data_IF_551641731286
#
_entry.id   IF_551641731286
#
_cell.length_a   1.000
_cell.length_b   1.000
_cell.length_c   1.000
_cell.angle_alpha   90.00
_cell.angle_beta   90.00
_cell.angle_gamma   90.00
#
_symmetry.space_group_name_H-M   'P 1'
#
loop_
_entity.id
_entity.type
_entity.pdbx_description
1 polymer ?
#
# COMPACT_ATOMS: atom_id res chain seq x y z
N UNK A 1 14.72 61.90 16.23
CA UNK A 1 14.38 60.84 15.93
C UNK A 1 14.64 59.38 15.47
N UNK A 2 14.86 58.91 16.70
CA UNK A 2 16.02 57.71 16.35
C UNK A 2 14.87 56.32 16.10
N UNK A 3 14.80 55.86 15.07
CA UNK A 3 14.36 54.57 14.67
C UNK A 3 14.75 53.38 14.76
N UNK A 4 14.46 52.52 15.99
CA UNK A 4 15.07 51.56 16.72
C UNK A 4 14.33 49.81 15.32
N UNK A 5 15.03 49.52 15.06
CA UNK A 5 14.64 48.40 13.77
C UNK A 5 14.63 47.14 15.04
N UNK A 6 13.54 47.00 15.58
CA UNK A 6 13.04 45.72 16.00
C UNK A 6 13.67 44.70 15.17
N UNK A 7 14.81 43.46 15.22
CA UNK A 7 14.94 42.52 14.91
C UNK A 7 14.13 41.40 15.16
N UNK A 8 12.96 40.81 14.34
CA UNK A 8 12.12 39.73 14.98
C UNK A 8 13.04 38.49 14.13
N UNK A 9 13.36 38.12 15.43
CA UNK A 9 14.20 36.76 15.37
C UNK A 9 12.66 35.36 15.78
N UNK A 10 12.63 34.90 14.41
CA UNK A 10 11.22 34.14 14.75
C UNK A 10 12.18 32.60 14.08
N UNK A 11 12.57 31.98 15.29
CA UNK A 11 12.79 30.47 15.31
C UNK A 11 11.91 29.89 14.12
N UNK A 12 12.83 29.19 13.43
CA UNK A 12 12.18 28.58 12.31
C UNK A 12 12.56 27.08 13.36
N UNK A 13 12.02 26.45 14.29
CA UNK A 13 12.02 24.86 14.15
C UNK A 13 11.64 24.51 13.55
N UNK A 14 12.18 24.03 11.98
CA UNK A 14 11.26 23.32 10.77
C UNK A 14 10.42 21.87 12.26
N UNK A 15 9.21 22.00 11.64
CA UNK A 15 8.04 21.18 11.92
C UNK A 15 8.81 19.63 11.85
N UNK A 16 9.39 18.87 12.55
CA UNK A 16 10.09 17.20 12.31
C UNK A 16 9.26 16.46 11.99
N UNK A 17 7.71 17.14 12.11
CA UNK A 17 6.75 15.39 11.64
C UNK A 17 5.94 15.92 10.30
N UNK A 18 6.58 16.10 9.12
CA UNK A 18 6.08 16.15 7.62
C UNK A 18 5.76 14.55 7.33
N UNK A 19 4.45 13.88 7.64
CA UNK A 19 4.26 12.77 6.96
C UNK A 19 4.61 12.67 5.64
N UNK A 20 4.95 11.60 4.84
CA UNK A 20 4.96 11.32 3.61
C UNK A 20 3.90 10.38 3.61
N UNK A 21 3.79 10.00 1.70
CA UNK A 21 3.10 9.34 1.35
C UNK A 21 1.83 8.38 2.22
N UNK A 22 0.88 8.58 2.28
CA UNK A 22 -0.32 7.73 3.28
C UNK A 22 -0.33 8.31 4.63
N UNK A 23 0.61 9.31 4.71
CA UNK A 23 0.72 9.18 6.77
C UNK A 23 1.68 8.51 6.99
N UNK A 24 3.19 8.28 6.41
CA UNK A 24 4.17 7.58 6.95
C UNK A 24 5.07 8.64 7.58
N UNK A 25 5.22 8.32 8.73
CA UNK A 25 6.56 9.41 9.71
C UNK A 25 7.65 8.27 9.80
N UNK A 26 8.54 8.50 8.93
CA UNK A 26 10.08 7.64 9.06
C UNK A 26 10.22 7.43 10.46
N UNK A 27 10.64 8.44 11.01
CA UNK A 27 10.68 8.39 12.80
C UNK A 27 10.49 7.08 13.47
N UNK A 28 9.33 7.18 13.09
CA UNK A 28 7.79 5.94 13.84
C UNK A 28 8.03 4.88 13.46
N UNK A 29 8.33 4.04 12.71
CA UNK A 29 8.17 3.05 11.85
C UNK A 29 9.04 2.67 10.23
N UNK A 30 10.28 1.70 11.12
CA UNK A 30 10.87 1.15 10.25
C UNK A 30 10.25 0.25 8.76
N UNK A 31 9.31 -0.35 9.44
CA UNK A 31 8.23 -1.44 8.62
C UNK A 31 7.53 -0.70 7.63
N UNK A 32 7.44 -0.67 6.36
CA UNK A 32 7.04 -0.02 5.09
C UNK A 32 6.63 -0.95 4.07
N UNK A 33 6.16 -0.46 2.95
CA UNK A 33 5.44 -0.88 2.11
C UNK A 33 5.68 -0.32 0.78
N UNK A 34 6.44 -0.52 0.06
CA UNK A 34 6.63 0.14 -1.55
C UNK A 34 5.62 -0.07 -3.07
N UNK A 35 4.96 0.52 -3.51
CA UNK A 35 4.21 0.74 -4.37
C UNK A 35 5.05 1.38 -5.45
N UNK A 36 5.62 0.49 -6.48
CA UNK A 36 6.50 1.11 -7.77
C UNK A 36 5.51 0.97 -8.77
N UNK A 37 4.96 2.39 -9.31
CA UNK A 37 3.85 2.70 -10.37
C UNK A 37 4.91 2.84 -11.77
N UNK A 38 6.05 3.13 -11.26
CA UNK A 38 7.04 2.58 -12.54
C UNK A 38 6.74 4.12 -13.02
N UNK A 39 7.80 4.73 -14.12
CA UNK A 39 8.13 6.07 -14.47
C UNK A 39 7.55 5.78 -16.04
N UNK A 40 7.81 4.45 -17.15
CA UNK A 40 7.47 4.01 -18.42
C UNK A 40 6.23 3.25 -18.16
N UNK A 41 5.67 2.82 -19.37
CA UNK A 41 4.49 2.02 -19.10
C UNK A 41 4.68 0.83 -19.72
N UNK A 42 5.09 0.57 -18.26
CA UNK A 42 5.58 -0.96 -17.78
C UNK A 42 3.94 -1.98 -18.03
N UNK A 43 3.82 -2.82 -18.42
CA UNK A 43 2.60 -3.40 -17.87
C UNK A 43 2.21 -3.87 -16.55
N UNK A 44 3.09 -3.61 -15.72
CA UNK A 44 2.97 -4.27 -14.17
C UNK A 44 3.74 -3.14 -13.54
N UNK A 45 2.52 -3.40 -12.24
CA UNK A 45 2.82 -2.68 -11.32
C UNK A 45 3.43 -3.68 -9.69
N UNK A 46 4.79 -3.02 -9.06
CA UNK A 46 5.61 -3.99 -8.16
C UNK A 46 5.19 -3.40 -6.91
N UNK A 47 5.13 -4.03 -6.17
CA UNK A 47 5.12 -4.30 -4.49
C UNK A 47 5.96 -4.59 -3.59
N UNK A 48 6.43 -4.32 -2.87
CA UNK A 48 7.45 -4.80 -2.12
C UNK A 48 7.19 -3.97 -0.16
N UNK A 49 8.13 -5.33 0.73
CA UNK A 49 7.99 -5.14 2.27
C UNK A 49 9.56 -4.56 2.61
N UNK A 50 9.40 -3.87 3.43
CA UNK A 50 10.21 -3.56 3.80
C UNK A 50 10.46 -3.47 5.07
N UNK A 51 11.71 -3.20 6.00
CA UNK A 51 11.49 -3.40 7.37
C UNK A 51 12.89 -2.56 8.07
N UNK A 52 13.70 -1.68 7.00
CA UNK A 52 14.57 -1.07 7.18
C UNK A 52 14.33 0.64 7.35
N UNK A 53 14.80 1.24 7.90
CA UNK A 53 14.30 3.10 7.99
C UNK A 53 15.25 3.59 7.09
N UNK A 54 14.32 4.20 6.13
CA UNK A 54 15.10 5.16 4.73
C UNK A 54 15.14 6.50 5.18
N UNK A 55 16.51 6.75 5.15
CA UNK A 55 17.03 7.87 5.47
C UNK A 55 16.62 9.18 4.39
N UNK A 56 16.10 8.51 2.83
CA UNK A 56 16.22 9.54 2.05
C UNK A 56 15.25 8.85 1.20
N UNK A 57 14.30 9.32 0.11
CA UNK A 57 13.19 9.13 -0.78
C UNK A 57 13.86 8.85 -2.09
N UNK A 58 15.25 9.27 -2.17
CA UNK A 58 16.03 10.12 -3.13
C UNK A 58 17.06 7.99 -3.44
N UNK A 59 16.78 7.88 -2.35
CA UNK A 59 18.10 6.32 -2.40
C UNK A 59 17.03 5.02 -2.67
N UNK A 60 16.09 5.19 -2.25
CA UNK A 60 14.83 4.14 -2.05
C UNK A 60 14.52 4.22 -3.61
N UNK A 61 14.49 5.01 -4.70
CA UNK A 61 14.49 4.94 -6.31
C UNK A 61 15.75 3.86 -6.92
N UNK A 62 16.85 3.94 -5.98
CA UNK A 62 18.25 3.51 -7.22
C UNK A 62 18.36 1.52 -6.42
N UNK A 63 17.77 1.89 -4.78
CA UNK A 63 17.54 0.14 -4.25
C UNK A 63 16.48 -0.74 -4.76
N UNK A 64 15.43 -0.07 -4.75
CA UNK A 64 13.97 -0.94 -4.77
C UNK A 64 13.81 -0.96 -6.67
N UNK A 65 15.01 -1.16 -7.66
CA UNK A 65 15.29 -1.47 -8.72
C UNK A 65 15.17 -2.80 -8.97
N UNK A 66 14.71 -3.72 -7.95
CA UNK A 66 15.00 -5.24 -7.85
C UNK A 66 13.66 -6.52 -8.79
N UNK A 67 14.22 -6.79 -9.29
CA UNK A 67 13.57 -7.89 -10.10
C UNK A 67 12.37 -8.45 -9.77
N UNK A 68 11.27 -8.93 -10.37
CA UNK A 68 10.65 -10.07 -10.19
C UNK A 68 10.66 -10.63 -8.86
N UNK A 69 12.49 -11.24 -8.51
CA UNK A 69 12.60 -12.22 -7.82
C UNK A 69 12.97 -11.85 -6.71
N UNK A 70 13.24 -10.82 -6.28
CA UNK A 70 13.55 -10.30 -5.36
C UNK A 70 12.68 -10.79 -3.60
N UNK A 71 13.46 -11.18 -2.43
CA UNK A 71 12.92 -12.08 -1.40
C UNK A 71 11.60 -11.44 -1.04
N UNK A 72 12.02 -9.89 -1.11
CA UNK A 72 11.25 -8.20 -0.62
C UNK A 72 9.88 -8.24 -1.46
N UNK A 73 9.80 -9.01 -2.81
CA UNK A 73 9.03 -8.78 -3.61
C UNK A 73 7.57 -9.23 -3.36
N UNK A 74 6.45 -8.91 -3.25
CA UNK A 74 5.38 -9.22 -2.80
C UNK A 74 4.01 -9.76 -3.51
N UNK A 75 3.81 -8.47 -4.95
CA UNK A 75 3.07 -8.37 -5.60
C UNK A 75 3.92 -8.18 -7.03
N UNK A 76 3.84 -8.67 -8.14
CA UNK A 76 3.54 -8.31 -9.45
C UNK A 76 2.27 -8.31 -10.18
N UNK A 77 1.74 -7.31 -9.71
CA UNK A 77 0.34 -6.98 -10.47
C UNK A 77 0.27 -6.12 -11.81
N UNK A 78 -0.54 -7.01 -12.86
CA UNK A 78 -0.88 -6.14 -14.23
C UNK A 78 -1.72 -4.65 -13.64
N UNK A 79 -0.91 -3.84 -14.96
CA UNK A 79 -1.64 -2.74 -14.86
C UNK A 79 -3.04 -2.73 -14.46
N UNK A 80 -3.95 -2.89 -15.53
CA UNK A 80 -4.69 -2.94 -15.83
C UNK A 80 -5.94 -3.61 -14.68
N UNK A 81 -5.39 -4.58 -14.09
CA UNK A 81 -5.84 -4.95 -12.82
C UNK A 81 -5.67 -3.82 -11.50
N UNK A 82 -4.50 -3.27 -11.89
CA UNK A 82 -4.23 -2.10 -10.66
C UNK A 82 -5.38 -0.55 -10.88
N UNK A 83 -5.57 -0.90 -11.90
CA UNK A 83 -6.42 0.54 -12.44
C UNK A 83 -7.73 0.30 -11.70
N UNK A 84 -8.19 -1.10 -11.45
CA UNK A 84 -9.67 -1.65 -10.91
C UNK A 84 -9.84 -1.55 -9.44
N UNK A 85 -8.48 -1.34 -8.93
CA UNK A 85 -8.88 -1.29 -7.41
C UNK A 85 -7.86 -0.09 -6.35
N UNK A 86 -7.23 0.72 -7.72
CA UNK A 86 -6.65 1.72 -7.05
C UNK A 86 -7.63 2.70 -6.11
N UNK A 87 -8.44 3.44 -6.96
CA UNK A 87 -9.54 4.25 -6.12
C UNK A 87 -9.98 3.43 -4.98
N UNK A 88 -10.55 2.37 -5.01
CA UNK A 88 -10.78 1.74 -3.74
C UNK A 88 -9.64 1.61 -2.41
N UNK A 89 -8.68 1.80 -2.71
CA UNK A 89 -7.48 2.14 -1.32
C UNK A 89 -7.42 3.58 -1.33
N UNK A 90 -7.31 3.85 -1.85
CA UNK A 90 -7.24 5.99 -2.00
C UNK A 90 -8.31 6.43 -1.46
N UNK A 91 -9.94 5.61 -1.41
CA UNK A 91 -11.39 5.64 -0.55
C UNK A 91 -10.53 5.66 1.14
N UNK A 92 -10.34 4.36 1.17
CA UNK A 92 -10.17 3.44 2.52
C UNK A 92 -8.84 4.23 3.10
N UNK A 93 -8.15 4.63 2.25
CA UNK A 93 -6.54 5.11 3.56
C UNK A 93 -7.13 6.43 3.60
N UNK A 94 -7.79 7.45 2.61
CA UNK A 94 -8.02 8.54 2.47
C UNK A 94 -8.75 8.52 4.02
N UNK A 95 -10.23 8.14 3.57
CA UNK A 95 -10.97 7.97 5.43
C UNK A 95 -10.23 7.74 6.63
N UNK A 96 -9.34 7.13 6.37
CA UNK A 96 -8.90 6.62 7.79
C UNK A 96 -7.31 8.39 8.18
N UNK A 97 -7.26 8.49 7.15
CA UNK A 97 -6.31 9.91 7.45
C UNK A 97 -6.87 10.88 7.95
N UNK A 98 -7.91 10.99 7.56
CA UNK A 98 -8.78 12.23 7.72
C UNK A 98 -9.32 12.20 9.35
N UNK A 99 -9.61 10.79 9.45
CA UNK A 99 -9.67 10.68 10.92
C UNK A 99 -8.73 10.53 11.98
N UNK A 100 -7.44 10.63 11.07
CA UNK A 100 -6.62 10.67 12.36
C UNK A 100 -5.75 12.15 12.05
N UNK A 101 -6.62 13.15 11.42
CA UNK A 101 -5.72 14.27 11.39
C UNK A 101 -4.95 14.39 10.19
N UNK A 102 -4.76 13.80 9.43
CA UNK A 102 -3.60 13.34 8.79
C UNK A 102 -3.60 13.81 7.11
N UNK A 103 -3.27 14.40 6.74
CA UNK A 103 -3.47 15.28 5.07
C UNK A 103 -3.71 13.51 4.19
N UNK A 104 -4.81 13.97 3.41
CA UNK A 104 -5.08 12.54 2.23
C UNK A 104 -3.68 12.55 1.49
N UNK A 105 -3.69 11.31 0.67
CA UNK A 105 -2.91 11.00 -0.39
C UNK A 105 -3.33 10.17 -1.53
N UNK A 106 -2.55 10.34 -2.71
CA UNK A 106 -3.00 9.77 -3.92
C UNK A 106 -1.85 8.70 -4.39
N UNK A 107 -1.98 8.03 -4.93
CA UNK A 107 -0.96 7.17 -5.90
C UNK A 107 -0.81 7.96 -7.17
N UNK A 108 0.34 8.11 -7.12
CA UNK A 108 1.46 9.17 -8.42
C UNK A 108 1.99 8.06 -8.95
N UNK A 109 2.92 8.63 -9.86
CA UNK A 109 3.95 7.85 -10.88
C UNK A 109 5.15 7.76 -9.73
N UNK A 110 5.94 6.91 -9.94
CA UNK A 110 7.08 6.44 -9.29
C UNK A 110 6.58 5.53 -8.09
N UNK A 111 7.45 6.22 -7.26
CA UNK A 111 7.46 5.39 -5.54
C UNK A 111 6.25 5.91 -4.82
N UNK A 112 5.51 5.09 -3.90
CA UNK A 112 4.47 5.30 -3.07
C UNK A 112 4.66 4.28 -1.61
N UNK A 113 4.54 5.31 -0.83
CA UNK A 113 5.37 4.45 0.22
C UNK A 113 3.90 4.07 1.29
N UNK A 114 3.68 3.23 2.07
CA UNK A 114 2.29 3.12 2.60
C UNK A 114 2.91 2.08 4.04
N UNK A 115 2.21 2.92 5.15
CA UNK A 115 2.39 2.55 6.39
C UNK A 115 2.36 0.93 6.54
N UNK A 116 2.72 0.36 7.49
CA UNK A 116 2.59 -1.07 7.70
C UNK A 116 1.01 -1.82 7.43
N UNK A 117 0.11 -1.28 7.89
CA UNK A 117 -0.93 -1.74 7.79
C UNK A 117 -1.36 -1.77 6.69
N UNK A 118 -1.51 -0.18 6.19
CA UNK A 118 -1.74 -0.29 4.55
C UNK A 118 -1.62 -1.38 3.41
N UNK A 119 -0.08 -1.27 4.01
CA UNK A 119 0.02 -2.25 3.04
C UNK A 119 -0.11 -3.55 3.02
N UNK A 120 -0.48 -4.04 4.34
CA UNK A 120 -1.26 -5.49 4.29
C UNK A 120 -2.21 -5.41 3.85
N UNK A 121 -3.41 -4.69 4.44
CA UNK A 121 -4.69 -4.51 3.65
C UNK A 121 -4.13 -4.69 2.05
N UNK A 122 -3.28 -3.98 1.43
CA UNK A 122 -3.54 -3.81 0.05
C UNK A 122 -3.17 -4.95 -0.79
N UNK A 123 -2.00 -5.67 -0.20
CA UNK A 123 -1.14 -6.67 -0.64
C UNK A 123 -2.42 -8.38 -0.43
N UNK A 124 -3.05 -7.82 0.16
CA UNK A 124 -4.31 -9.41 0.71
C UNK A 124 -5.09 -9.34 -0.48
N UNK A 125 -5.96 -8.10 -0.76
CA UNK A 125 -6.83 -8.19 -1.83
C UNK A 125 -6.14 -8.15 -3.40
N UNK A 126 -4.92 -7.90 -3.44
CA UNK A 126 -4.19 -8.01 -4.33
C UNK A 126 -3.43 -9.56 -4.77
N UNK A 127 -3.20 -10.31 -3.55
CA UNK A 127 -3.03 -12.19 -4.10
C UNK A 127 -4.23 -12.51 -4.31
N UNK A 128 -5.35 -12.07 -4.03
CA UNK A 128 -6.81 -12.34 -3.94
C UNK A 128 -7.08 -12.23 -5.65
N UNK A 129 -6.31 -11.15 -6.24
CA UNK A 129 -7.16 -11.03 -7.69
C UNK A 129 -6.17 -11.17 -8.65
N UNK A 130 -4.44 -11.33 -8.49
CA UNK A 130 -3.77 -11.23 -9.42
C UNK A 130 -3.85 -12.43 -10.42
N UNK A 131 -4.21 -13.64 -9.91
CA UNK A 131 -4.94 -15.13 -10.88
C UNK A 131 -6.58 -15.01 -10.86
N UNK A 132 -7.28 -14.52 -10.64
CA UNK A 132 -8.52 -14.48 -10.44
C UNK A 132 -8.97 -13.62 -12.22
N UNK A 133 -10.15 -15.17 -12.30
CA UNK A 133 -10.90 -13.72 -14.06
C UNK A 133 -11.22 -12.21 -13.35
N UNK A 134 -10.47 -11.54 -14.19
CA UNK A 134 -11.22 -9.75 -13.72
C UNK A 134 -12.34 -9.67 -13.52
N UNK A 135 -13.59 -10.50 -13.86
CA UNK A 135 -14.78 -10.48 -14.00
C UNK A 135 -14.96 -10.09 -12.36
N UNK A 136 -14.28 -10.98 -11.75
CA UNK A 136 -14.62 -11.41 -10.36
C UNK A 136 -13.80 -10.13 -9.11
N UNK A 137 -12.90 -9.12 -9.14
CA UNK A 137 -12.78 -8.28 -8.87
C UNK A 137 -13.89 -7.52 -8.39
N UNK A 138 -14.74 -7.14 -8.53
CA UNK A 138 -16.27 -6.38 -7.99
C UNK A 138 -16.35 -7.19 -6.82
N UNK A 139 -16.38 -8.82 -6.81
CA UNK A 139 -16.72 -9.45 -5.75
C UNK A 139 -15.67 -9.47 -4.50
N UNK A 140 -14.68 -9.50 -5.05
CA UNK A 140 -13.32 -9.26 -4.10
C UNK A 140 -13.34 -8.18 -3.68
N UNK A 141 -13.26 -6.69 -3.96
CA UNK A 141 -13.27 -6.07 -3.39
C UNK A 141 -14.58 -5.42 -2.32
N UNK A 142 -15.85 -6.65 -2.63
CA UNK A 142 -16.81 -5.96 -1.72
C UNK A 142 -16.31 -6.90 -0.60
N UNK A 143 -16.32 -8.49 -0.90
CA UNK A 143 -15.74 -9.19 0.27
C UNK A 143 -14.64 -8.57 0.95
N UNK A 144 -13.54 -8.03 0.32
CA UNK A 144 -12.37 -7.30 1.19
C UNK A 144 -12.63 -6.25 1.94
N UNK A 145 -13.99 -5.11 1.42
CA UNK A 145 -14.43 -4.45 2.13
C UNK A 145 -15.63 -4.77 3.17
N UNK A 146 -16.38 -5.71 3.41
CA UNK A 146 -16.86 -6.44 4.26
C UNK A 146 -16.04 -7.30 5.39
N UNK A 147 -14.59 -7.20 5.38
CA UNK A 147 -13.60 -7.82 6.37
C UNK A 147 -13.29 -6.77 7.41
N UNK A 148 -13.15 -6.73 8.55
CA UNK A 148 -12.68 -5.50 9.90
C UNK A 148 -11.24 -5.73 9.09
N UNK A 149 -10.54 -4.49 9.76
CA UNK A 149 -9.22 -4.23 9.17
C UNK A 149 -8.21 -5.06 10.30
N UNK A 150 -8.68 -6.10 10.98
CA UNK A 150 -7.68 -6.83 12.01
C UNK A 150 -8.30 -8.05 11.11
N UNK A 151 -9.17 -8.93 10.84
CA UNK A 151 -9.32 -9.94 9.97
C UNK A 151 -8.39 -9.92 8.66
N UNK A 152 -8.53 -8.30 7.97
CA UNK A 152 -7.68 -8.18 6.76
C UNK A 152 -6.06 -8.33 6.84
N UNK A 153 -5.52 -8.11 8.61
CA UNK A 153 -4.25 -7.78 9.16
C UNK A 153 -3.83 -9.64 9.23
N UNK A 154 -4.80 -10.10 9.63
CA UNK A 154 -4.23 -11.75 10.00
C UNK A 154 -4.60 -12.73 9.36
N UNK A 155 -5.17 -12.22 8.25
CA UNK A 155 -5.03 -13.00 6.62
C UNK A 155 -3.57 -12.84 5.76
N UNK A 156 -3.66 -11.43 6.14
CA UNK A 156 -2.18 -11.21 5.70
C UNK A 156 -1.47 -11.62 5.87
N UNK A 157 -1.00 -11.60 7.33
CA UNK A 157 -0.23 -12.68 8.36
C UNK A 157 0.20 -13.94 7.86
N UNK A 158 -0.93 -14.36 7.93
CA UNK A 158 -1.00 -15.98 7.75
C UNK A 158 -0.47 -16.15 6.30
N UNK A 159 -1.11 -15.58 5.32
CA UNK A 159 -0.40 -16.07 3.73
C UNK A 159 0.84 -15.45 3.66
N UNK A 160 0.97 -14.25 4.04
CA UNK A 160 3.37 -13.70 4.22
C UNK A 160 3.99 -15.02 4.56
N UNK A 161 3.34 -15.94 5.65
CA UNK A 161 4.11 -16.74 6.68
C UNK A 161 4.31 -17.59 5.73
N UNK A 162 3.49 -18.36 4.92
CA UNK A 162 3.64 -18.94 4.00
C UNK A 162 3.81 -19.52 1.84
N UNK A 163 3.64 -18.04 2.33
CA UNK A 163 3.51 -17.61 0.55
C UNK A 163 3.44 -16.49 0.34
N UNK A 164 4.52 -15.66 0.60
CA UNK A 164 4.75 -14.26 0.36
C UNK A 164 5.47 -13.60 -0.69
N UNK A 165 6.13 -14.41 -1.14
CA UNK A 165 7.02 -14.16 -2.65
C UNK A 165 6.38 -13.80 -3.80
N UNK A 166 6.36 -13.26 -4.50
CA UNK A 166 5.60 -12.61 -5.50
C UNK A 166 5.44 -14.05 -6.54
N UNK A 167 6.40 -14.66 -7.05
CA UNK A 167 6.60 -15.60 -8.21
C UNK A 167 6.50 -16.60 -7.66
N UNK A 168 7.32 -17.46 -6.67
CA UNK A 168 7.75 -18.41 -6.43
C UNK A 168 6.14 -19.12 -6.16
N UNK A 169 5.79 -18.13 -5.24
CA UNK A 169 4.55 -18.55 -4.58
C UNK A 169 3.25 -17.82 -4.68
N UNK A 170 2.55 -17.43 -6.09
CA UNK A 170 1.91 -17.32 -6.83
C UNK A 170 0.86 -18.54 -7.26
N UNK A 171 -0.52 -18.14 -6.89
CA UNK A 171 -1.55 -19.13 -6.88
C UNK A 171 -1.28 -20.43 -6.48
N UNK A 172 -0.96 -20.52 -5.01
CA UNK A 172 -0.64 -21.83 -4.45
C UNK A 172 -1.27 -21.37 -2.80
N UNK A 173 -1.66 -22.73 -2.37
CA UNK A 173 -1.30 -22.47 -0.81
C UNK A 173 -2.29 -21.08 -0.32
N UNK A 174 -1.70 -20.59 1.29
CA UNK A 174 -2.72 -19.61 1.12
C UNK A 174 -3.31 -18.55 -0.25
N UNK A 175 -2.48 -18.18 -0.39
CA UNK A 175 -2.59 -17.11 -1.70
C UNK A 175 -4.19 -17.64 -2.35
N UNK A 176 -3.98 -19.14 -2.88
CA UNK A 176 -5.01 -19.74 -3.75
C UNK A 176 -6.43 -19.65 -2.41
N UNK A 177 -6.34 -19.85 -1.42
CA UNK A 177 -7.36 -20.42 -0.23
C UNK A 177 -7.89 -18.19 -0.63
N UNK A 178 -7.08 -17.29 0.08
CA UNK A 178 -7.57 -15.63 -0.46
C UNK A 178 -8.25 -15.74 -1.13
N UNK A 179 -7.64 -16.22 -2.51
CA UNK A 179 -8.25 -15.67 -4.01
C UNK A 179 -9.54 -16.40 -3.89
N UNK A 180 -10.19 -17.66 -3.43
CA UNK A 180 -11.32 -17.96 -3.39
C UNK A 180 -12.27 -17.32 -2.28
N UNK A 181 -11.62 -17.52 -0.90
CA UNK A 181 -11.97 -16.48 0.23
C UNK A 181 -13.04 -15.05 -0.22
N UNK A 182 -12.27 -14.34 -0.99
CA UNK A 182 -12.97 -13.18 -1.32
C UNK A 182 -13.53 -13.42 -3.11
N UNK A 183 -13.31 -14.19 -3.91
CA UNK A 183 -13.66 -14.28 -5.34
C UNK A 183 -15.15 -14.75 -4.72
N UNK A 184 -15.09 -15.88 -4.58
CA UNK A 184 -16.06 -16.91 -4.45
C UNK A 184 -17.59 -17.41 -3.21
N UNK A 185 -16.70 -15.88 -1.82
CA UNK A 185 -17.66 -15.73 -1.26
C UNK A 185 -19.17 -14.72 -1.82
N UNK A 186 -20.15 -15.64 -1.22
CA UNK A 186 -21.54 -14.93 -1.83
C UNK A 186 -21.22 -13.36 -1.20
N UNK A 187 -22.07 -12.19 -1.94
CA UNK A 187 -21.97 -11.01 -1.58
C UNK A 187 -23.81 -11.17 -1.80
N UNK A 188 -24.45 -10.77 -0.23
CA UNK A 188 -25.64 -10.26 -0.42
C UNK A 188 -26.27 -8.74 -1.12
N UNK A 189 -27.13 -9.23 -2.02
CA UNK A 189 -27.25 -7.83 -3.03
C UNK A 189 -28.21 -6.80 -2.50
N UNK A 190 -29.01 -7.25 -0.92
CA UNK A 190 -29.78 -6.62 -0.45
C UNK A 190 -29.19 -5.16 0.43
N UNK A 191 -28.17 -5.00 0.93
CA UNK A 191 -27.71 -4.06 1.77
C UNK A 191 -27.12 -3.02 0.81
N UNK A 192 -27.26 -2.16 -0.72
CA UNK A 192 -26.85 -1.82 -1.38
C UNK A 192 -27.39 -0.24 -1.67
#
# INVERSE_FOLDING_TARGET
>A
MSRKRKTKNQNNETDKNESISFGVVPEESSHHFLVNLGYDISPYIYISEHFEIFDHPEKIKIEYLKKSEDPEMRVVLRREIWSEIQEVFEFEFNQRLKRAGLKTSKFSEGYNILPRLFGKELILLCWAIESADPGLIPVAIKNWQGLKPEERWWLYTMTSAATGQAVKHRNRGWRKAVRFALTENPINYEDD
#
